data_IF_264191142589
#
_entry.id   IF_264191142589
#
_cell.length_a   1.000
_cell.length_b   1.000
_cell.length_c   1.000
_cell.angle_alpha   90.00
_cell.angle_beta   90.00
_cell.angle_gamma   90.00
#
_symmetry.space_group_name_H-M   'P 1'
#
loop_
_entity.id
_entity.type
_entity.pdbx_description
1 polymer ?
#
# COMPACT_ATOMS: atom_id res chain seq x y z
N UNK A 1 40.53 30.64 -23.70
CA UNK A 1 40.52 29.50 -23.94
C UNK A 1 40.91 28.52 -22.67
N UNK A 2 40.05 27.98 -22.27
CA UNK A 2 39.91 26.79 -21.32
C UNK A 2 39.78 25.37 -21.78
N UNK A 3 41.22 24.51 -21.63
CA UNK A 3 41.27 23.44 -22.10
C UNK A 3 40.40 22.17 -21.26
N UNK A 4 39.94 21.44 -22.18
CA UNK A 4 38.67 20.35 -21.17
C UNK A 4 40.28 19.21 -20.25
N UNK A 5 40.24 19.03 -19.16
CA UNK A 5 40.58 18.21 -18.54
C UNK A 5 39.88 16.79 -18.60
N UNK A 6 40.05 15.51 -19.12
CA UNK A 6 39.27 14.43 -18.64
C UNK A 6 39.61 13.79 -17.43
N UNK A 7 39.20 14.34 -16.41
CA UNK A 7 39.48 13.54 -15.04
C UNK A 7 38.84 11.91 -15.12
N UNK A 8 39.82 10.79 -14.92
CA UNK A 8 38.70 9.47 -15.07
C UNK A 8 37.58 9.51 -14.09
N UNK A 9 36.58 9.23 -14.09
CA UNK A 9 35.54 8.75 -13.12
C UNK A 9 35.16 7.38 -13.45
N UNK A 10 34.95 6.47 -12.26
CA UNK A 10 34.70 5.30 -11.86
C UNK A 10 33.07 5.10 -12.71
N UNK A 11 32.95 4.29 -13.89
CA UNK A 11 31.36 4.67 -14.20
C UNK A 11 31.50 2.91 -14.13
N UNK A 12 30.23 2.17 -13.55
CA UNK A 12 29.80 0.58 -13.93
C UNK A 12 28.17 0.72 -13.81
N UNK A 13 27.70 -0.28 -13.97
CA UNK A 13 26.19 -0.82 -14.26
C UNK A 13 25.92 -1.90 -12.83
N UNK A 14 24.97 -0.98 -11.90
CA UNK A 14 24.47 -1.92 -10.76
C UNK A 14 22.75 -2.44 -11.42
N UNK A 15 22.78 -3.91 -11.18
CA UNK A 15 21.64 -4.10 -11.46
C UNK A 15 21.09 -5.26 -10.08
N UNK A 16 20.25 -4.50 -9.92
CA UNK A 16 19.22 -5.36 -8.44
C UNK A 16 18.52 -5.87 -8.97
N UNK A 17 18.67 -7.55 -8.31
CA UNK A 17 17.44 -7.91 -8.59
C UNK A 17 16.87 -7.83 -7.19
N UNK A 18 15.52 -7.69 -6.92
CA UNK A 18 14.40 -7.58 -5.72
C UNK A 18 13.07 -7.22 -6.09
N UNK A 19 12.44 -8.10 -5.42
CA UNK A 19 10.94 -7.65 -5.01
C UNK A 19 10.47 -6.79 -4.66
N UNK A 20 11.42 -6.00 -4.26
CA UNK A 20 10.80 -4.65 -3.42
C UNK A 20 10.44 -3.96 -4.19
N UNK A 21 11.04 -3.68 -6.06
CA UNK A 21 10.87 -2.12 -6.93
C UNK A 21 9.89 -2.78 -7.74
N UNK A 22 9.07 -3.69 -7.43
CA UNK A 22 8.10 -4.24 -8.34
C UNK A 22 7.40 -2.55 -8.74
N UNK A 23 6.61 -2.70 -9.41
CA UNK A 23 5.65 -1.43 -10.05
C UNK A 23 4.57 -1.87 -9.62
N UNK A 24 4.37 -1.69 -8.09
CA UNK A 24 2.88 -1.40 -7.34
C UNK A 24 2.25 -0.46 -8.22
N UNK A 25 1.42 -0.46 -8.22
CA UNK A 25 0.05 0.01 -9.04
C UNK A 25 -0.59 0.84 -7.82
N UNK A 26 -0.82 2.24 -7.76
CA UNK A 26 -0.99 2.74 -6.52
C UNK A 26 -2.66 2.84 -6.61
N UNK A 27 -2.46 2.21 -5.82
CA UNK A 27 -3.78 2.12 -5.05
C UNK A 27 -4.89 3.72 -4.96
N UNK A 28 -6.12 4.14 -5.78
CA UNK A 28 -6.78 5.30 -5.44
C UNK A 28 -6.20 5.47 -4.10
N UNK A 29 -6.39 7.27 -3.94
CA UNK A 29 -6.33 7.70 -2.88
C UNK A 29 -7.32 7.64 -1.29
N UNK A 30 -8.52 6.95 -2.14
CA UNK A 30 -9.80 6.68 -1.32
C UNK A 30 -9.43 5.05 -0.87
N UNK A 31 -8.65 4.43 -1.54
CA UNK A 31 -8.89 3.34 -1.09
C UNK A 31 -8.03 2.63 -0.28
N UNK A 32 -6.24 3.47 -0.81
CA UNK A 32 -5.31 3.49 0.47
C UNK A 32 -5.39 4.14 1.87
N UNK A 33 -6.52 5.03 1.66
CA UNK A 33 -6.94 5.10 3.20
C UNK A 33 -7.55 4.17 3.85
N UNK A 34 -8.26 3.63 3.24
CA UNK A 34 -9.06 2.17 3.74
C UNK A 34 -8.18 1.26 4.12
N UNK A 35 -7.24 1.08 3.32
CA UNK A 35 -6.32 -0.27 3.66
C UNK A 35 -5.27 0.36 4.67
N UNK A 36 -5.12 1.86 4.95
CA UNK A 36 -4.31 2.20 6.07
C UNK A 36 -4.91 1.89 7.38
N UNK A 37 -6.27 1.92 7.28
CA UNK A 37 -6.86 1.92 8.41
C UNK A 37 -7.50 0.80 9.07
N UNK A 38 -8.01 -0.48 7.99
CA UNK A 38 -7.86 -1.75 8.33
C UNK A 38 -6.43 -2.25 9.13
N UNK A 39 -5.18 -2.08 8.25
CA UNK A 39 -3.66 -2.33 9.05
C UNK A 39 -3.88 -2.08 10.43
N UNK A 40 -4.07 -0.72 10.71
CA UNK A 40 -4.30 0.38 12.15
C UNK A 40 -4.67 -1.07 12.41
N UNK A 41 -5.85 -1.07 12.26
CA UNK A 41 -7.08 -1.92 13.56
C UNK A 41 -6.54 -3.07 13.60
N UNK A 42 -6.05 -3.64 12.98
CA UNK A 42 -5.58 -5.00 12.78
C UNK A 42 -4.11 -4.99 13.67
N UNK A 43 -3.43 -4.03 13.67
CA UNK A 43 -2.11 -3.90 14.69
C UNK A 43 -2.76 -3.75 16.01
N UNK A 44 -3.63 -3.33 15.96
CA UNK A 44 -4.69 -3.27 17.78
C UNK A 44 -5.18 -4.93 18.32
N UNK A 45 -5.09 -5.31 17.61
CA UNK A 45 -5.48 -6.80 17.27
C UNK A 45 -6.78 -7.11 17.31
N UNK A 46 -7.47 -6.12 16.47
CA UNK A 46 -8.77 -6.43 16.40
C UNK A 46 -9.24 -7.26 15.37
N UNK A 47 -10.35 -8.82 15.27
CA UNK A 47 -10.51 -9.41 14.57
C UNK A 47 -11.75 -8.52 13.32
N UNK A 48 -11.66 -9.47 12.34
CA UNK A 48 -12.43 -8.95 11.13
C UNK A 48 -13.99 -8.68 11.17
N UNK A 49 -14.79 -8.77 12.32
CA UNK A 49 -15.98 -8.41 12.49
C UNK A 49 -16.07 -7.62 13.47
N UNK A 50 -15.29 -7.15 14.04
CA UNK A 50 -14.90 -5.90 14.76
C UNK A 50 -14.70 -4.60 13.78
N UNK A 51 -13.48 -4.84 12.95
CA UNK A 51 -13.10 -4.12 12.22
C UNK A 51 -14.27 -3.33 11.36
N UNK A 52 -14.76 -4.60 10.17
CA UNK A 52 -16.17 -4.33 9.87
C UNK A 52 -17.21 -3.31 10.44
N UNK A 53 -17.42 -3.83 11.67
CA UNK A 53 -18.39 -2.40 12.44
C UNK A 53 -18.05 -1.00 12.76
N UNK A 54 -16.46 -1.15 12.86
CA UNK A 54 -15.59 0.21 12.92
C UNK A 54 -15.16 1.06 11.87
N UNK A 55 -15.25 0.15 10.50
CA UNK A 55 -15.31 0.66 9.47
C UNK A 55 -16.25 1.76 8.99
N UNK A 56 -17.33 0.82 9.45
CA UNK A 56 -19.22 1.06 8.98
C UNK A 56 -19.15 2.25 9.95
N UNK A 57 -19.43 2.61 11.53
CA UNK A 57 -19.23 3.27 12.31
C UNK A 57 -18.59 4.78 11.75
N UNK A 58 -17.37 4.94 11.46
CA UNK A 58 -16.52 5.56 10.89
C UNK A 58 -17.11 6.17 9.51
N UNK A 59 -17.56 5.89 8.45
CA UNK A 59 -18.58 6.44 7.50
C UNK A 59 -17.41 6.01 6.39
N UNK A 60 -16.79 4.61 6.28
CA UNK A 60 -16.04 4.16 5.07
C UNK A 60 -17.14 3.22 4.65
N UNK A 61 -17.16 3.57 2.83
CA UNK A 61 -18.14 2.51 1.82
C UNK A 61 -17.31 2.02 1.34
N UNK A 62 -17.75 0.94 1.02
CA UNK A 62 -16.60 0.05 -0.12
C UNK A 62 -16.82 0.44 -1.68
N UNK A 63 -16.16 0.29 -2.38
CA UNK A 63 -16.03 0.76 -3.96
C UNK A 63 -17.65 1.08 -4.77
N UNK A 64 -18.81 -0.32 -4.10
CA UNK A 64 -20.09 0.32 -4.18
C UNK A 64 -20.97 1.29 -3.38
N UNK A 65 -20.17 2.00 -2.69
CA UNK A 65 -21.42 2.38 -1.67
C UNK A 65 -21.94 1.62 -0.69
N UNK A 66 -21.68 0.39 -0.65
CA UNK A 66 -21.96 -0.46 0.43
C UNK A 66 -21.36 -0.45 2.02
N UNK A 67 -21.82 -1.02 2.79
CA UNK A 67 -21.56 -1.36 4.24
C UNK A 67 -20.29 -2.82 4.00
N UNK A 68 -18.97 -2.70 4.57
CA UNK A 68 -18.36 -3.06 5.23
C UNK A 68 -18.97 -4.56 5.36
N UNK A 69 -18.49 -5.75 5.49
CA UNK A 69 -18.96 -7.04 5.95
C UNK A 69 -17.49 -8.02 6.08
N UNK A 70 -17.24 -8.48 6.96
CA UNK A 70 -16.22 -9.17 7.39
C UNK A 70 -15.12 -10.13 6.39
N UNK A 71 -15.87 -10.67 5.65
CA UNK A 71 -15.12 -11.34 4.57
C UNK A 71 -14.48 -10.57 3.58
N UNK A 72 -15.43 -9.49 3.22
CA UNK A 72 -14.86 -8.36 2.79
C UNK A 72 -13.06 -7.52 3.15
N UNK A 73 -13.24 -7.58 4.33
CA UNK A 73 -12.19 -6.89 4.60
C UNK A 73 -11.22 -8.03 4.83
N UNK A 74 -11.47 -9.43 4.79
CA UNK A 74 -10.57 -10.44 4.85
C UNK A 74 -9.74 -10.27 3.18
N UNK A 75 -10.72 -10.33 2.29
CA UNK A 75 -9.80 -10.48 1.00
C UNK A 75 -9.42 -9.21 0.96
N UNK A 76 -9.56 -7.86 1.21
CA UNK A 76 -9.05 -6.49 1.54
C UNK A 76 -7.47 -6.62 1.89
N UNK A 77 -7.42 -7.18 2.89
CA UNK A 77 -6.48 -7.86 3.85
C UNK A 77 -5.55 -8.68 3.33
N UNK A 78 -5.90 -9.90 2.66
CA UNK A 78 -4.92 -10.96 2.20
C UNK A 78 -4.63 -10.72 0.23
N UNK A 79 -5.06 -9.15 -0.23
CA UNK A 79 -4.34 -8.81 -1.37
C UNK A 79 -3.24 -7.36 -0.97
N UNK A 80 -3.15 -7.11 0.06
CA UNK A 80 -1.77 -6.12 0.96
C UNK A 80 -0.87 -7.62 0.96
N UNK A 81 -0.65 -8.87 1.29
CA UNK A 81 0.19 -9.86 1.24
C UNK A 81 0.42 -10.13 -0.23
#
# INVERSE_FOLDING_TARGET
MGFPTPTPFLKFNLRVLTHQFVYRKKLDNSHQKTHNKILRLKNKGLGYRSISKELNRLGFKSSIGKDFYPSLVSVIWKKIE
#
